data_IF_826448001641
#
_entry.id   IF_826448001641
#
_cell.length_a   1.000
_cell.length_b   1.000
_cell.length_c   1.000
_cell.angle_alpha   90.00
_cell.angle_beta   90.00
_cell.angle_gamma   90.00
#
_symmetry.space_group_name_H-M   'P 1'
#
loop_
_entity.id
_entity.type
_entity.pdbx_description
1 polymer ?
#
# COMPACT_ATOMS: atom_id res chain seq x y z
N UNK A 1 -11.03 -5.24 -17.39
CA UNK A 1 -10.68 -4.97 -16.07
C UNK A 1 -9.49 -4.50 -15.90
N UNK A 2 -8.37 -5.12 -16.39
CA UNK A 2 -6.89 -4.84 -16.70
C UNK A 2 -6.66 -3.73 -17.34
N UNK A 3 -7.17 -2.86 -17.99
CA UNK A 3 -7.05 -1.84 -19.27
C UNK A 3 -6.41 -1.01 -18.25
N UNK A 4 -5.42 -0.17 -18.80
CA UNK A 4 -4.59 0.97 -18.21
C UNK A 4 -5.71 1.89 -19.24
N UNK A 5 -6.12 2.97 -18.80
CA UNK A 5 -6.29 4.15 -19.71
C UNK A 5 -5.40 5.37 -18.85
N UNK A 6 -5.74 6.07 -19.22
CA UNK A 6 -4.79 7.56 -18.98
C UNK A 6 -6.61 8.35 -18.37
N UNK A 7 -6.45 8.82 -17.19
CA UNK A 7 -7.53 10.19 -17.20
C UNK A 7 -7.30 11.52 -17.43
N UNK A 8 -6.13 11.82 -16.60
CA UNK A 8 -5.36 13.44 -16.96
C UNK A 8 -3.81 13.17 -17.45
N UNK A 9 -3.56 13.98 -18.15
CA UNK A 9 -2.56 13.95 -19.26
C UNK A 9 -1.92 15.63 -18.84
N UNK A 10 -0.53 15.66 -18.38
CA UNK A 10 0.01 16.78 -18.59
C UNK A 10 1.34 16.44 -19.74
N UNK A 11 1.18 16.75 -21.21
CA UNK A 11 1.46 16.62 -22.07
C UNK A 11 2.78 18.34 -22.08
N UNK A 12 4.12 18.06 -21.74
CA UNK A 12 5.33 19.09 -21.30
C UNK A 12 5.57 18.94 -22.94
N UNK A 13 5.43 19.36 -24.17
CA UNK A 13 6.85 18.97 -24.89
C UNK A 13 8.19 19.97 -24.82
N UNK A 14 8.31 21.04 -24.69
CA UNK A 14 9.03 21.84 -23.94
C UNK A 14 10.11 21.14 -23.70
N UNK A 15 10.20 19.93 -22.24
CA UNK A 15 10.64 19.61 -21.14
C UNK A 15 11.26 18.10 -22.28
N UNK A 16 11.49 17.67 -23.57
CA UNK A 16 11.69 16.57 -23.92
C UNK A 16 10.66 15.49 -23.99
N UNK A 17 9.10 16.04 -24.35
CA UNK A 17 8.21 14.98 -24.43
C UNK A 17 7.99 14.20 -22.79
N UNK A 18 8.46 14.34 -21.98
CA UNK A 18 7.71 14.00 -20.74
C UNK A 18 6.15 14.50 -20.76
N UNK A 19 5.50 13.32 -20.71
CA UNK A 19 3.86 13.23 -20.80
C UNK A 19 4.09 12.21 -19.07
N UNK A 20 3.51 13.15 -18.29
CA UNK A 20 2.79 12.47 -17.02
C UNK A 20 1.12 12.50 -17.43
N UNK A 21 1.12 11.27 -17.18
CA UNK A 21 -0.16 10.94 -17.00
C UNK A 21 -1.00 10.42 -15.87
N UNK A 22 -1.88 10.49 -15.11
CA UNK A 22 -2.62 10.23 -14.36
C UNK A 22 -3.39 9.12 -15.05
N UNK A 23 -2.93 7.68 -14.66
CA UNK A 23 -4.03 6.60 -14.74
C UNK A 23 -5.08 6.28 -14.30
N UNK A 24 -5.82 5.16 -14.61
CA UNK A 24 -6.50 4.04 -13.37
C UNK A 24 -4.81 3.48 -12.59
N UNK A 25 -4.45 2.56 -12.99
CA UNK A 25 -3.37 2.31 -12.24
C UNK A 25 -2.64 3.42 -11.42
N UNK A 26 -2.05 4.34 -11.79
CA UNK A 26 -1.75 5.54 -10.42
C UNK A 26 -2.65 5.89 -9.45
N UNK A 27 -4.22 6.30 -9.95
CA UNK A 27 -5.08 6.95 -9.08
C UNK A 27 -5.52 5.50 -8.33
N UNK A 28 -5.64 4.38 -8.55
CA UNK A 28 -6.10 3.29 -7.63
C UNK A 28 -4.68 3.04 -6.39
N UNK A 29 -3.46 3.33 -7.17
CA UNK A 29 -2.22 3.11 -6.36
C UNK A 29 -2.39 4.49 -4.96
N UNK A 30 -2.69 5.82 -5.38
CA UNK A 30 -3.03 6.87 -4.21
C UNK A 30 -3.65 6.55 -3.63
N UNK A 31 -4.87 5.57 -4.04
CA UNK A 31 -6.14 5.51 -2.84
C UNK A 31 -6.03 4.29 -1.95
N UNK A 32 -4.79 3.98 -2.48
CA UNK A 32 -4.43 2.61 -1.34
C UNK A 32 -3.84 3.16 -0.45
N UNK A 33 -2.83 4.03 -1.18
CA UNK A 33 -1.99 5.01 -0.08
C UNK A 33 -2.85 6.02 0.80
N UNK A 34 -3.46 6.49 0.36
CA UNK A 34 -4.44 7.43 1.17
C UNK A 34 -5.59 6.10 2.29
N UNK A 35 -5.91 5.09 1.63
CA UNK A 35 -6.70 3.73 2.68
C UNK A 35 -5.52 3.62 4.03
N UNK A 36 -4.47 3.17 3.47
CA UNK A 36 -3.75 2.57 4.43
C UNK A 36 -3.12 3.99 5.55
N UNK A 37 -3.09 5.32 5.05
CA UNK A 37 -2.65 6.50 5.76
C UNK A 37 -4.20 6.44 6.82
N UNK A 38 -5.07 6.18 5.91
CA UNK A 38 -6.54 6.64 6.92
C UNK A 38 -6.41 6.13 8.08
N UNK A 39 -6.09 4.39 7.85
CA UNK A 39 -6.37 3.23 8.63
C UNK A 39 -5.70 3.54 10.17
N UNK A 40 -4.77 4.26 9.53
CA UNK A 40 -2.92 4.34 10.59
C UNK A 40 -3.85 5.34 11.41
N UNK A 41 -4.14 6.73 10.81
CA UNK A 41 -4.57 7.69 11.55
C UNK A 41 -5.90 7.74 12.56
N UNK A 42 -6.99 6.98 11.70
CA UNK A 42 -7.83 6.79 12.22
C UNK A 42 -8.03 5.39 13.64
N UNK A 43 -6.79 4.49 13.42
CA UNK A 43 -6.76 3.46 14.22
C UNK A 43 -5.80 3.97 15.66
N UNK A 44 -4.84 5.10 15.19
CA UNK A 44 -4.33 6.11 16.49
C UNK A 44 -5.44 6.34 17.41
N UNK A 45 -5.46 5.90 18.76
CA UNK A 45 -6.31 5.99 19.84
C UNK A 45 -5.56 7.33 20.88
N UNK A 46 -5.32 8.22 20.29
CA UNK A 46 -4.89 9.75 21.02
C UNK A 46 -3.89 9.93 22.13
N UNK A 47 -3.24 8.73 22.11
CA UNK A 47 -2.25 7.96 23.48
C UNK A 47 -2.67 7.71 24.47
N UNK A 48 -4.54 7.41 24.06
CA UNK A 48 -5.09 6.59 25.21
C UNK A 48 -4.28 5.21 26.19
N UNK A 49 -4.35 4.86 27.14
CA UNK A 49 -4.13 3.71 27.53
C UNK A 49 -4.73 2.28 27.12
N UNK A 50 -6.36 2.50 27.21
CA UNK A 50 -7.10 1.85 26.87
C UNK A 50 -6.88 1.52 25.35
N UNK A 51 -7.13 0.75 24.66
CA UNK A 51 -7.05 0.66 23.23
C UNK A 51 -8.70 0.37 22.58
N UNK A 52 -8.47 1.48 21.56
CA UNK A 52 -9.66 1.46 20.81
C UNK A 52 -10.06 -0.03 19.94
N UNK A 53 -10.97 -0.25 19.50
CA UNK A 53 -11.43 -1.43 18.63
C UNK A 53 -10.28 -1.52 16.93
N UNK A 54 -10.05 -0.50 16.93
CA UNK A 54 -9.18 -0.10 14.98
C UNK A 54 -7.95 -0.12 15.78
N UNK A 55 -7.82 0.42 16.60
CA UNK A 55 -6.68 0.11 17.61
C UNK A 55 -6.01 -1.52 17.97
N UNK A 56 -6.60 -1.99 18.18
CA UNK A 56 -6.21 -3.82 18.42
C UNK A 56 -6.29 -4.52 16.91
N UNK A 57 -7.12 -3.92 15.92
CA UNK A 57 -6.15 -4.51 15.21
C UNK A 57 -5.19 -4.35 14.21
N UNK A 58 -4.35 -3.23 14.30
CA UNK A 58 -3.42 -2.73 13.79
C UNK A 58 -2.30 -3.05 15.11
N UNK A 59 -2.68 -3.10 15.95
CA UNK A 59 -1.75 -3.73 17.14
C UNK A 59 -1.17 -5.41 16.98
N UNK A 60 -2.28 -6.26 16.64
CA UNK A 60 -2.31 -7.42 15.90
C UNK A 60 -1.66 -7.65 14.93
N UNK A 61 -2.01 -7.01 14.29
CA UNK A 61 -1.14 -7.09 12.56
C UNK A 61 0.05 -6.86 13.18
N UNK A 62 0.49 -5.64 13.71
CA UNK A 62 2.17 -5.29 13.84
C UNK A 62 2.98 -6.30 14.40
N UNK A 63 2.01 -6.80 15.78
CA UNK A 63 2.62 -8.56 16.37
C UNK A 63 2.74 -9.05 15.81
N UNK A 64 1.88 -9.87 14.55
CA UNK A 64 2.12 -10.78 13.88
C UNK A 64 2.94 -10.53 13.08
N UNK A 65 3.68 -9.57 12.10
CA UNK A 65 4.53 -8.98 11.67
C UNK A 65 6.21 -9.17 12.04
N UNK A 66 5.79 -8.40 13.26
CA UNK A 66 7.22 -8.42 14.01
C UNK A 66 7.45 -9.85 14.61
N UNK A 67 6.51 -10.94 14.82
CA UNK A 67 6.79 -12.07 14.90
C UNK A 67 7.63 -12.99 13.84
N UNK A 68 6.74 -12.81 12.48
CA UNK A 68 7.12 -13.03 11.59
C UNK A 68 8.86 -12.73 10.95
N UNK A 69 8.79 -12.09 11.61
CA UNK A 69 10.23 -11.10 10.51
C UNK A 69 11.40 -11.27 11.94
N UNK A 70 11.16 -11.86 13.11
CA UNK A 70 11.77 -12.38 13.82
C UNK A 70 12.41 -13.27 13.51
N UNK A 71 11.27 -14.44 13.35
CA UNK A 71 11.56 -15.68 12.96
C UNK A 71 12.45 -16.02 11.67
N UNK A 72 12.29 -15.56 10.65
CA UNK A 72 12.75 -15.47 9.71
C UNK A 72 13.98 -14.88 9.20
N UNK A 73 14.32 -13.51 9.68
CA UNK A 73 15.73 -13.02 9.64
C UNK A 73 16.38 -12.80 11.01
N UNK A 74 15.75 -13.07 11.95
CA UNK A 74 16.46 -13.01 13.34
C UNK A 74 16.30 -11.59 14.30
N UNK A 75 16.16 -11.66 15.27
CA UNK A 75 16.28 -10.26 16.06
C UNK A 75 17.22 -8.85 16.19
N UNK A 76 18.35 -9.79 15.43
CA UNK A 76 19.62 -8.79 15.08
C UNK A 76 19.23 -7.97 13.75
N UNK A 77 18.08 -8.59 13.12
CA UNK A 77 17.82 -7.41 11.50
C UNK A 77 16.35 -6.94 11.53
N UNK A 78 16.20 -6.80 12.77
CA UNK A 78 14.73 -5.72 13.08
C UNK A 78 14.79 -4.26 12.07
N UNK A 79 15.63 -4.11 11.72
CA UNK A 79 16.09 -2.70 11.02
C UNK A 79 15.13 -2.87 9.77
N UNK A 80 14.72 -3.96 9.10
CA UNK A 80 13.83 -4.03 7.99
C UNK A 80 12.50 -4.62 8.12
N UNK A 81 12.68 -4.06 9.32
CA UNK A 81 10.52 -4.53 9.77
C UNK A 81 9.92 -3.33 9.36
N UNK A 82 10.07 -1.95 9.20
CA UNK A 82 9.08 -1.08 8.55
C UNK A 82 9.12 -1.43 7.24
N UNK A 83 10.31 -2.00 6.27
CA UNK A 83 9.91 -2.11 4.80
C UNK A 83 8.93 -3.52 4.32
N UNK A 84 8.83 -4.24 5.62
CA UNK A 84 8.01 -5.53 5.41
C UNK A 84 6.54 -5.26 5.87
N UNK A 85 6.19 -4.66 7.06
CA UNK A 85 5.59 -3.96 7.21
C UNK A 85 4.37 -3.24 6.15
N UNK A 86 4.93 -1.97 5.67
CA UNK A 86 4.62 -1.15 4.42
C UNK A 86 4.38 -2.19 3.31
N UNK A 87 4.77 -2.42 3.01
CA UNK A 87 4.77 -3.95 1.95
C UNK A 87 3.17 -4.46 1.93
N UNK A 88 3.54 -5.12 3.15
CA UNK A 88 2.21 -6.09 3.35
C UNK A 88 0.92 -4.99 3.87
N UNK A 89 0.76 -3.88 4.25
CA UNK A 89 -0.50 -2.55 4.41
C UNK A 89 -0.71 -2.83 2.47
N UNK A 90 0.51 -2.44 1.94
CA UNK A 90 0.06 -1.95 0.83
C UNK A 90 -0.96 -3.08 -0.35
N UNK A 91 -0.13 -4.14 -0.15
CA UNK A 91 -0.66 -5.70 -0.93
C UNK A 91 -2.19 -6.02 -0.47
N UNK A 92 -2.10 -6.12 0.94
CA UNK A 92 -3.33 -6.68 1.63
C UNK A 92 -4.34 -5.72 1.08
N UNK A 93 -4.19 -4.22 1.03
CA UNK A 93 -5.28 -3.41 0.95
C UNK A 93 -5.38 -2.75 -0.70
N UNK A 94 -4.63 -3.23 -1.60
CA UNK A 94 -4.68 -3.41 -3.05
C UNK A 94 -5.34 -4.72 -3.27
N UNK A 95 -5.03 -6.16 -2.54
CA UNK A 95 -5.98 -6.87 -2.86
C UNK A 95 -7.43 -6.74 -2.25
N UNK A 96 -7.77 -6.29 -0.97
CA UNK A 96 -9.28 -5.96 -0.58
C UNK A 96 -10.07 -5.59 -1.40
N UNK A 97 -9.35 -3.87 -2.22
CA UNK A 97 -10.06 -3.25 -2.92
C UNK A 97 -9.96 -3.89 -4.28
N UNK A 98 -9.47 -4.91 -4.95
CA UNK A 98 -9.65 -5.62 -6.02
C UNK A 98 -11.17 -6.42 -5.86
N UNK A 99 -11.54 -7.13 -4.76
CA UNK A 99 -12.76 -7.53 -4.34
C UNK A 99 -13.88 -6.96 -4.71
N UNK A 100 -13.63 -5.48 -4.83
CA UNK A 100 -15.23 -4.72 -5.30
C UNK A 100 -15.26 -4.76 -6.47
N UNK A 101 -16.52 -4.86 -6.96
CA UNK A 101 -17.25 -4.89 -8.55
C UNK A 101 -16.69 -4.09 -8.59
N UNK A 102 -15.98 -3.86 -10.32
CA UNK A 102 -16.08 -2.51 -11.30
C UNK A 102 -14.61 -1.91 -10.50
N UNK A 103 -13.88 -2.59 -10.10
CA UNK A 103 -12.20 -1.83 -9.32
C UNK A 103 -11.29 -2.57 -10.02
N UNK A 104 -10.00 -1.91 -10.39
CA UNK A 104 -9.22 -1.78 -11.22
C UNK A 104 -8.02 -2.40 -9.75
N UNK A 105 -7.51 -3.73 -10.49
CA UNK A 105 -6.57 -4.72 -9.22
C UNK A 105 -4.98 -4.00 -9.66
N UNK A 106 -4.61 -3.49 -8.96
CA UNK A 106 -3.37 -2.74 -8.91
C UNK A 106 -2.16 -4.28 -8.61
N UNK A 107 -2.35 -5.05 -8.02
CA UNK A 107 -1.61 -6.14 -7.79
C UNK A 107 -1.24 -7.07 -8.82
N UNK A 108 -2.58 -7.25 -9.62
CA UNK A 108 -2.27 -7.57 -10.68
C UNK A 108 -1.21 -7.80 -11.94
N UNK A 109 -0.91 -5.94 -11.98
CA UNK A 109 -0.01 -5.97 -12.70
C UNK A 109 1.23 -6.57 -12.63
N UNK A 110 1.82 -7.15 -13.64
CA UNK A 110 3.05 -8.02 -13.54
C UNK A 110 4.17 -6.87 -13.87
N UNK A 111 3.93 -5.65 -14.17
CA UNK A 111 4.94 -4.50 -14.37
C UNK A 111 5.16 -4.00 -12.90
N UNK A 112 4.15 -3.64 -12.24
CA UNK A 112 4.59 -2.81 -10.93
C UNK A 112 4.81 -4.06 -10.12
N UNK A 113 4.69 -5.23 -9.86
CA UNK A 113 4.92 -6.76 -9.21
C UNK A 113 6.30 -6.34 -9.21
N UNK A 114 6.63 -7.03 -10.87
CA UNK A 114 8.15 -6.63 -10.99
C UNK A 114 9.06 -5.80 -10.63
N UNK A 115 8.44 -4.35 -10.90
CA UNK A 115 9.19 -3.33 -10.44
C UNK A 115 9.51 -3.13 -9.18
N UNK A 116 8.45 -3.67 -7.92
CA UNK A 116 9.12 -3.80 -6.61
C UNK A 116 10.08 -4.93 -6.15
N UNK A 117 10.18 -6.00 -7.17
CA UNK A 117 10.63 -7.41 -6.59
C UNK A 117 12.27 -7.01 -7.25
N UNK A 118 12.58 -5.74 -8.29
CA UNK A 118 13.89 -5.19 -8.48
C UNK A 118 14.91 -4.21 -7.39
#
# INVERSE_FOLDING_TARGET
QFEVSSLIGLNAPILGHLNLTLTNLGLYSCFIFLIVLGIHLYGNNDSKLIPNKWSISLESSFASINAMVRDQIGTNNEIYLPFVYSLFFFILIGNLISNVPYSFAVTASGVVSLGLSF
#
